data_IF_905001350652
#
_entry.id   IF_905001350652
#
_cell.length_a   1.000
_cell.length_b   1.000
_cell.length_c   1.000
_cell.angle_alpha   90.00
_cell.angle_beta   90.00
_cell.angle_gamma   90.00
#
_symmetry.space_group_name_H-M   'P 1'
#
loop_
_entity.id
_entity.type
_entity.pdbx_description
1 polymer ?
#
# COMPACT_ATOMS: atom_id res chain seq x y z
N UNK A 1 20.83 -10.33 11.79
CA UNK A 1 20.07 -11.52 12.97
C UNK A 1 18.96 -10.24 13.28
N UNK A 2 19.21 -8.60 12.89
CA UNK A 2 18.48 -7.36 13.58
C UNK A 2 17.30 -7.56 13.23
N UNK A 3 16.82 -8.19 12.16
CA UNK A 3 15.57 -8.04 11.04
C UNK A 3 14.53 -9.07 11.22
N UNK A 4 14.34 -10.02 12.50
CA UNK A 4 13.07 -10.67 13.10
C UNK A 4 12.72 -10.01 14.72
N UNK A 5 13.34 -8.96 14.96
CA UNK A 5 12.91 -8.55 15.95
C UNK A 5 12.14 -7.25 15.87
N UNK A 6 11.69 -6.30 14.92
CA UNK A 6 11.25 -5.23 14.27
C UNK A 6 9.71 -6.06 13.91
N UNK A 7 9.76 -7.06 13.74
CA UNK A 7 8.62 -7.97 12.88
C UNK A 7 7.58 -8.44 14.24
N UNK A 8 8.35 -8.55 15.15
CA UNK A 8 7.47 -9.57 16.10
C UNK A 8 7.44 -7.84 17.25
N UNK A 9 7.50 -7.08 17.19
CA UNK A 9 7.23 -6.09 18.06
C UNK A 9 6.29 -4.97 16.93
N UNK A 10 6.23 -5.22 15.92
CA UNK A 10 5.35 -4.02 14.96
C UNK A 10 4.03 -5.28 14.88
N UNK A 11 4.16 -6.38 14.84
CA UNK A 11 3.06 -7.47 15.12
C UNK A 11 2.51 -8.06 15.74
N UNK A 12 3.50 -8.17 17.65
CA UNK A 12 2.61 -7.71 18.58
C UNK A 12 2.08 -6.17 18.91
N UNK A 13 2.25 -5.03 18.63
CA UNK A 13 1.85 -3.99 18.61
C UNK A 13 0.41 -3.98 17.76
N UNK A 14 0.05 -4.18 17.03
CA UNK A 14 -0.65 -4.21 15.70
C UNK A 14 -1.69 -5.41 16.10
N UNK A 15 -1.39 -6.70 16.44
CA UNK A 15 -2.42 -7.53 17.14
C UNK A 15 -2.78 -7.17 18.39
N UNK A 16 -2.18 -6.35 19.28
CA UNK A 16 -2.57 -6.20 20.25
C UNK A 16 -3.87 -4.46 19.96
N UNK A 17 -3.16 -3.75 19.13
CA UNK A 17 -4.14 -2.93 18.88
C UNK A 17 -5.48 -3.39 17.92
N UNK A 18 -5.36 -4.36 17.34
CA UNK A 18 -6.71 -4.87 16.91
C UNK A 18 -7.65 -5.75 17.84
N UNK A 19 -6.17 -6.40 18.52
CA UNK A 19 -7.03 -7.19 20.44
C UNK A 19 -7.70 -6.41 20.75
N UNK A 20 -6.74 -5.30 21.34
CA UNK A 20 -7.41 -4.38 22.45
C UNK A 20 -8.94 -3.30 21.37
N UNK A 21 -9.15 -3.31 20.41
CA UNK A 21 -9.75 -2.59 19.88
C UNK A 21 -11.09 -4.08 19.71
N UNK A 22 -10.60 -5.09 19.10
CA UNK A 22 -12.10 -6.26 19.37
C UNK A 22 -12.48 -6.02 20.67
N UNK A 23 -11.39 -6.34 21.53
CA UNK A 23 -11.93 -6.32 23.00
C UNK A 23 -12.82 -5.18 23.76
N UNK A 24 -12.72 -3.39 22.74
CA UNK A 24 -13.32 -2.71 23.35
C UNK A 24 -14.31 -2.69 22.20
N UNK A 25 -14.77 -3.05 21.00
CA UNK A 25 -16.14 -2.67 20.35
C UNK A 25 -16.42 -4.05 20.63
N UNK A 26 -16.43 -5.44 21.06
CA UNK A 26 -16.62 -6.82 22.40
C UNK A 26 -17.16 -5.92 22.89
N UNK A 27 -16.56 -5.25 24.21
CA UNK A 27 -17.10 -4.75 25.24
C UNK A 27 -18.36 -3.72 25.40
N UNK A 28 -17.74 -2.83 23.94
CA UNK A 28 -19.67 -2.00 23.57
C UNK A 28 -20.65 -2.43 23.03
N UNK A 29 -20.30 -3.73 22.27
CA UNK A 29 -21.51 -4.57 21.41
C UNK A 29 -21.98 -5.26 22.34
N UNK A 30 -21.05 -5.83 23.47
CA UNK A 30 -21.94 -6.60 24.81
C UNK A 30 -22.17 -5.66 25.64
N UNK A 31 -21.94 -4.43 25.67
CA UNK A 31 -23.01 -3.60 26.59
C UNK A 31 -23.97 -3.37 26.03
N UNK A 32 -23.90 -2.88 24.86
CA UNK A 32 -25.50 -2.41 24.23
C UNK A 32 -26.12 -3.86 23.72
N UNK A 33 -25.57 -4.59 23.85
CA UNK A 33 -26.49 -5.58 23.67
C UNK A 33 -27.03 -5.99 25.30
N UNK A 34 -26.32 -6.25 26.12
CA UNK A 34 -26.83 -6.25 27.41
C UNK A 34 -27.78 -5.18 28.00
N UNK A 35 -27.83 -3.64 27.57
CA UNK A 35 -28.56 -2.77 27.83
C UNK A 35 -29.71 -2.75 27.14
N UNK A 36 -29.71 -4.04 25.49
CA UNK A 36 -30.98 -3.72 24.90
C UNK A 36 -31.57 -4.79 25.33
N UNK A 37 -31.06 -6.28 26.40
CA UNK A 37 -31.88 -7.15 26.90
C UNK A 37 -32.56 -6.84 28.12
N UNK A 38 -31.53 -5.85 28.83
CA UNK A 38 -32.52 -5.42 30.20
C UNK A 38 -33.59 -4.78 29.78
N UNK A 39 -33.59 -3.62 28.38
CA UNK A 39 -34.91 -3.11 28.46
C UNK A 39 -35.67 -4.21 27.48
N UNK A 40 -35.75 -5.21 26.75
CA UNK A 40 -36.61 -6.08 26.34
C UNK A 40 -37.13 -7.11 27.78
N UNK A 41 -36.35 -7.18 29.09
CA UNK A 41 -36.67 -7.67 30.15
C UNK A 41 -37.99 -6.79 30.99
N UNK A 42 -37.42 -5.30 31.10
CA UNK A 42 -38.66 -4.47 31.72
C UNK A 42 -39.66 -4.18 31.05
N UNK A 43 -39.53 -4.15 29.28
CA UNK A 43 -40.61 -3.61 28.61
C UNK A 43 -41.63 -4.48 28.12
N UNK A 44 -41.02 -5.62 27.36
CA UNK A 44 -41.96 -6.93 26.91
C UNK A 44 -41.55 -6.68 25.08
N UNK A 45 -41.47 -5.69 24.71
CA UNK A 45 -41.29 -4.79 23.44
C UNK A 45 -40.04 -4.99 22.43
N UNK A 46 -40.06 -5.40 21.47
CA UNK A 46 -38.66 -5.44 20.68
C UNK A 46 -38.33 -4.57 19.85
N UNK A 47 -39.33 -3.61 19.52
CA UNK A 47 -38.80 -2.63 19.14
C UNK A 47 -37.68 -1.89 19.74
N UNK A 48 -37.44 -1.49 20.16
CA UNK A 48 -36.41 -0.85 21.41
C UNK A 48 -34.76 -1.48 20.77
N UNK A 49 -35.04 -3.14 21.02
CA UNK A 49 -33.85 -3.84 20.78
C UNK A 49 -33.04 -3.47 18.87
N UNK A 50 -34.09 -3.48 18.04
CA UNK A 50 -33.59 -3.22 16.52
C UNK A 50 -32.70 -2.19 16.32
N UNK A 51 -33.54 -1.04 17.30
CA UNK A 51 -33.04 0.42 17.18
C UNK A 51 -31.90 0.56 17.73
N UNK A 52 -31.44 -0.04 18.52
CA UNK A 52 -30.15 0.37 19.87
C UNK A 52 -28.99 -1.06 18.51
N UNK A 53 -29.25 -2.00 18.46
CA UNK A 53 -28.68 -2.77 16.81
C UNK A 53 -27.92 -2.20 15.99
N UNK A 54 -29.15 -1.20 15.28
CA UNK A 54 -28.99 -0.35 14.29
C UNK A 54 -28.09 0.55 14.57
N UNK A 55 -28.38 1.77 15.86
CA UNK A 55 -26.98 2.74 16.26
C UNK A 55 -25.92 1.42 16.86
N UNK A 56 -25.58 0.91 17.47
CA UNK A 56 -24.73 0.24 17.77
C UNK A 56 -23.58 -0.35 16.16
N UNK A 57 -24.43 -0.52 14.78
CA UNK A 57 -23.33 -0.80 13.78
C UNK A 57 -23.40 0.75 13.13
N UNK A 58 -24.29 1.89 13.31
CA UNK A 58 -24.65 2.89 12.63
C UNK A 58 -23.22 4.15 13.42
N UNK A 59 -22.98 4.53 14.65
CA UNK A 59 -22.37 4.94 15.42
C UNK A 59 -20.73 5.05 15.05
N UNK A 60 -20.12 3.59 15.16
CA UNK A 60 -18.69 3.89 14.36
C UNK A 60 -18.77 4.05 13.14
N UNK A 61 -19.58 3.74 12.27
CA UNK A 61 -19.28 4.47 10.65
C UNK A 61 -19.27 5.64 10.89
N UNK A 62 -20.29 6.56 11.62
CA UNK A 62 -20.77 7.94 11.46
C UNK A 62 -19.79 8.41 12.07
N UNK A 63 -18.94 7.73 13.17
CA UNK A 63 -17.62 8.25 14.31
C UNK A 63 -16.56 8.07 12.91
N UNK A 64 -16.34 6.85 12.19
CA UNK A 64 -15.29 7.63 10.95
C UNK A 64 -15.55 8.21 9.64
N UNK A 65 -16.66 8.49 9.19
CA UNK A 65 -17.13 9.65 8.48
C UNK A 65 -16.75 11.05 9.27
N UNK A 66 -17.24 11.51 10.07
CA UNK A 66 -16.93 12.51 10.93
C UNK A 66 -15.35 12.78 10.85
N UNK A 67 -14.37 11.96 11.70
CA UNK A 67 -13.44 11.49 11.09
C UNK A 67 -12.67 12.13 10.19
N UNK A 68 -12.98 10.89 9.01
CA UNK A 68 -12.70 11.70 7.59
C UNK A 68 -13.02 12.80 7.02
N UNK A 69 -14.32 14.14 7.66
CA UNK A 69 -14.52 15.20 7.39
C UNK A 69 -13.14 16.08 7.98
N UNK A 70 -13.21 15.58 9.12
CA UNK A 70 -12.77 16.70 10.52
C UNK A 70 -11.40 16.98 10.18
N UNK A 71 -10.74 15.28 9.72
CA UNK A 71 -9.19 14.97 9.44
C UNK A 71 -8.85 14.32 8.48
N UNK A 72 -8.71 14.90 7.29
CA UNK A 72 -8.51 13.57 5.96
C UNK A 72 -7.14 13.15 6.29
N UNK A 73 -6.44 14.12 6.95
CA UNK A 73 -4.90 13.64 6.79
C UNK A 73 -4.90 12.64 7.86
N UNK A 74 -5.07 12.88 9.13
CA UNK A 74 -5.12 11.63 10.26
C UNK A 74 -5.74 10.30 9.87
N UNK A 75 -6.79 10.74 9.24
CA UNK A 75 -8.01 9.42 9.02
C UNK A 75 -6.76 8.40 7.68
N UNK A 76 -6.28 9.59 7.05
CA UNK A 76 -5.58 8.57 5.77
C UNK A 76 -4.32 7.94 6.63
N UNK A 77 -3.54 8.60 7.19
CA UNK A 77 -2.23 8.56 7.83
C UNK A 77 -2.72 7.08 8.85
N UNK A 78 -3.48 7.07 9.70
CA UNK A 78 -4.16 5.90 10.85
C UNK A 78 -4.54 4.78 10.46
N UNK A 79 -5.82 5.01 9.04
CA UNK A 79 -6.97 3.90 9.15
C UNK A 79 -6.86 4.22 7.23
N UNK A 80 -7.11 4.79 6.79
CA UNK A 80 -7.19 4.45 5.68
C UNK A 80 -6.01 3.77 4.37
N UNK A 81 -4.81 4.53 4.76
CA UNK A 81 -3.47 3.87 4.22
C UNK A 81 -2.82 2.37 4.48
N UNK A 82 -3.31 2.05 5.62
CA UNK A 82 -2.53 0.63 6.64
C UNK A 82 -3.46 -0.26 5.61
N UNK A 83 -5.33 -0.02 5.78
CA UNK A 83 -5.82 -0.78 5.28
C UNK A 83 -5.83 -1.23 3.73
N UNK A 84 -5.60 0.37 2.95
CA UNK A 84 -5.53 -0.24 1.84
C UNK A 84 -4.09 -0.89 1.29
N UNK A 85 -2.91 -0.59 1.95
CA UNK A 85 -1.88 -1.19 2.02
C UNK A 85 -1.96 -2.61 2.18
N UNK A 86 -2.70 -3.35 3.06
CA UNK A 86 -2.94 -5.00 3.21
C UNK A 86 -3.95 -5.46 2.25
N UNK A 87 -5.19 -4.77 2.22
CA UNK A 87 -5.73 -4.87 0.98
C UNK A 87 -5.02 -5.05 -0.55
N UNK A 88 -4.18 -4.38 -0.82
CA UNK A 88 -3.47 -4.63 -1.64
C UNK A 88 -2.49 -6.01 -2.02
N UNK A 89 -1.70 -5.87 -0.57
CA UNK A 89 -0.86 -7.11 -0.22
C UNK A 89 -1.67 -8.29 -0.40
N UNK A 90 -2.52 -8.44 0.26
CA UNK A 90 -3.68 -9.55 0.23
C UNK A 90 -4.13 -10.11 -0.79
N UNK A 91 -4.79 -9.01 -1.76
CA UNK A 91 -5.17 -9.40 -3.10
C UNK A 91 -3.89 -10.04 -4.02
N UNK A 92 -2.69 -9.64 -4.33
CA UNK A 92 -1.75 -9.78 -4.66
C UNK A 92 -1.46 -11.61 -4.51
N UNK A 93 -1.73 -12.02 -3.61
CA UNK A 93 -1.00 -13.01 -2.49
C UNK A 93 -2.09 -13.84 -2.85
N UNK A 94 -3.65 -13.67 -2.22
CA UNK A 94 -4.50 -14.61 -3.23
C UNK A 94 -4.85 -14.48 -4.13
N UNK A 95 -4.53 -13.97 -5.12
CA UNK A 95 -4.61 -13.85 -7.02
C UNK A 95 -3.48 -13.89 -7.69
N UNK A 96 -2.31 -14.32 -6.90
CA UNK A 96 -1.19 -14.50 -7.84
C UNK A 96 -1.12 -15.26 -9.09
N UNK A 97 -1.39 -16.58 -8.98
CA UNK A 97 -1.39 -17.51 -10.35
C UNK A 97 -2.39 -17.11 -11.30
N UNK A 98 -3.90 -16.03 -10.64
CA UNK A 98 -4.48 -15.52 -12.14
C UNK A 98 -4.28 -14.17 -12.59
N UNK A 99 -3.42 -13.74 -11.78
CA UNK A 99 -2.36 -12.24 -11.84
C UNK A 99 -0.96 -12.62 -12.74
N UNK A 100 -0.43 -14.15 -12.52
CA UNK A 100 0.26 -13.66 -13.76
C UNK A 100 -0.18 -14.62 -14.88
N UNK A 101 -1.02 -15.21 -15.04
CA UNK A 101 -1.84 -15.63 -15.67
C UNK A 101 -2.20 -14.45 -16.78
N UNK A 102 -2.72 -13.49 -16.49
CA UNK A 102 -3.27 -12.11 -16.92
C UNK A 102 -1.77 -11.63 -17.55
N UNK A 103 -1.06 -11.66 -16.86
CA UNK A 103 -0.02 -10.90 -17.03
C UNK A 103 1.28 -11.60 -18.11
N UNK A 104 0.65 -12.72 -18.74
CA UNK A 104 0.99 -14.06 -19.77
C UNK A 104 2.14 -14.34 -19.22
N UNK A 105 2.23 -14.93 -18.01
CA UNK A 105 3.68 -15.47 -17.67
C UNK A 105 3.49 -17.06 -17.36
N UNK A 106 2.37 -17.56 -17.73
CA UNK A 106 2.11 -18.87 -17.49
C UNK A 106 2.25 -19.48 -18.43
N UNK A 107 3.13 -20.59 -18.49
CA UNK A 107 3.63 -21.59 -19.00
C UNK A 107 3.33 -22.64 -18.97
N UNK A 108 2.96 -23.70 -19.81
CA UNK A 108 2.39 -25.18 -19.80
C UNK A 108 3.95 -25.78 -19.29
N UNK A 109 3.74 -26.33 -18.38
CA UNK A 109 4.56 -27.63 -17.85
C UNK A 109 3.50 -29.03 -18.01
N UNK A 110 4.42 -30.30 -18.37
CA UNK A 110 3.87 -31.68 -18.10
C UNK A 110 4.41 -31.76 -16.89
N UNK A 111 3.56 -32.45 -16.00
CA UNK A 111 4.05 -32.72 -14.82
C UNK A 111 3.28 -34.29 -14.64
N UNK A 112 3.66 -35.15 -15.21
CA UNK A 112 2.97 -36.14 -15.42
C UNK A 112 2.00 -36.18 -16.53
N UNK A 113 0.88 -37.03 -16.14
CA UNK A 113 -0.26 -36.96 -17.25
C UNK A 113 -0.79 -35.44 -17.08
N UNK A 114 -0.95 -34.82 -16.45
CA UNK A 114 -1.43 -33.24 -16.17
C UNK A 114 -0.74 -32.20 -16.84
N UNK A 115 -0.91 -31.28 -17.59
CA UNK A 115 -0.75 -29.96 -17.73
C UNK A 115 -1.25 -28.67 -17.13
N UNK A 116 -0.12 -28.60 -15.86
CA UNK A 116 0.19 -27.46 -14.98
C UNK A 116 0.87 -26.14 -15.87
N UNK A 117 -0.04 -24.99 -15.74
CA UNK A 117 0.70 -23.56 -15.95
C UNK A 117 1.55 -23.56 -14.83
N UNK A 118 2.79 -23.48 -14.80
CA UNK A 118 4.02 -22.87 -14.10
C UNK A 118 4.02 -20.92 -14.52
N UNK A 119 3.38 -20.83 -13.00
CA UNK A 119 3.66 -18.90 -13.36
C UNK A 119 5.08 -18.76 -12.36
N UNK A 120 5.22 -17.96 -12.68
CA UNK A 120 6.59 -17.17 -11.19
C UNK A 120 6.46 -17.01 -10.27
N UNK A 121 7.03 -17.49 -9.46
CA UNK A 121 7.22 -17.53 -8.10
C UNK A 121 7.20 -15.90 -7.21
N UNK A 122 6.18 -15.79 -6.30
CA UNK A 122 6.26 -14.53 -5.91
C UNK A 122 6.94 -14.79 -4.72
N UNK A 123 8.06 -14.21 -4.47
CA UNK A 123 9.25 -14.16 -3.26
C UNK A 123 8.80 -13.30 -2.39
N UNK A 124 8.38 -11.99 -2.51
CA UNK A 124 8.31 -10.87 -1.87
C UNK A 124 6.96 -9.85 -2.14
N UNK A 125 6.33 -9.95 -0.95
CA UNK A 125 4.95 -8.72 -1.41
C UNK A 125 5.20 -7.93 0.00
N UNK A 126 5.92 -6.30 -0.64
CA UNK A 126 6.42 -5.26 0.58
C UNK A 126 4.92 -4.07 0.14
N UNK A 127 4.81 -3.50 0.81
CA UNK A 127 3.80 -2.10 0.40
C UNK A 127 4.91 -1.04 1.10
N UNK A 128 4.86 0.13 0.82
CA UNK A 128 5.40 1.16 1.50
C UNK A 128 4.73 2.15 0.97
N UNK A 129 4.20 2.98 1.64
CA UNK A 129 3.68 4.62 1.22
C UNK A 129 2.21 3.96 0.41
N UNK A 130 2.47 4.75 -0.91
CA UNK A 130 1.60 4.70 -2.00
C UNK A 130 2.22 3.54 -3.34
N UNK A 131 3.02 2.80 -2.76
CA UNK A 131 3.76 1.73 -3.02
C UNK A 131 3.73 0.30 -3.26
N UNK A 132 3.29 -0.44 -4.30
CA UNK A 132 3.54 -2.09 -3.76
C UNK A 132 4.33 -2.54 -4.89
N UNK A 133 5.82 -3.26 -3.85
CA UNK A 133 6.92 -3.75 -4.42
C UNK A 133 6.50 -5.37 -4.31
N UNK A 134 6.88 -6.22 -5.39
CA UNK A 134 6.55 -7.56 -5.73
C UNK A 134 8.34 -7.54 -6.39
N UNK A 135 8.70 -8.91 -5.43
CA UNK A 135 9.52 -9.60 -5.70
C UNK A 135 9.65 -10.52 -6.34
N UNK A 136 10.05 -11.13 -7.91
CA UNK A 136 8.79 -11.80 -8.74
C UNK A 136 10.50 -12.72 -9.41
N UNK A 137 10.56 -14.07 -8.89
CA UNK A 137 11.44 -14.73 -9.48
C UNK A 137 10.90 -15.75 -10.60
N UNK A 138 12.08 -15.93 -11.64
CA UNK A 138 11.49 -16.32 -12.36
C UNK A 138 11.66 -17.76 -12.82
N UNK A 139 10.83 -18.59 -13.18
CA UNK A 139 10.71 -20.38 -13.84
C UNK A 139 11.64 -20.66 -14.29
N UNK A 140 12.41 -21.94 -14.34
CA UNK A 140 13.28 -22.40 -15.17
C UNK A 140 12.96 -22.31 -16.78
N UNK A 141 13.89 -21.57 -17.60
CA UNK A 141 13.69 -21.49 -19.02
C UNK A 141 13.56 -19.79 -19.22
N UNK A 142 12.59 -19.30 -18.04
CA UNK A 142 12.00 -17.72 -18.33
C UNK A 142 12.75 -16.73 -17.97
N UNK A 143 13.37 -15.92 -18.68
CA UNK A 143 14.32 -14.62 -18.98
C UNK A 143 13.90 -13.59 -17.94
N UNK A 144 14.75 -12.45 -17.31
CA UNK A 144 14.39 -11.45 -16.45
C UNK A 144 13.25 -10.37 -17.50
N UNK A 145 13.81 -10.59 -18.68
CA UNK A 145 13.32 -9.92 -20.23
C UNK A 145 11.59 -10.21 -19.94
N UNK A 146 11.30 -11.43 -19.98
CA UNK A 146 9.95 -12.05 -20.05
C UNK A 146 8.67 -11.75 -19.03
N UNK A 147 9.69 -11.46 -17.89
CA UNK A 147 8.90 -10.73 -16.39
C UNK A 147 8.79 -9.31 -17.02
N UNK A 148 9.46 -8.81 -17.55
CA UNK A 148 9.61 -6.95 -17.74
C UNK A 148 8.24 -7.03 -18.55
N UNK A 149 8.00 -7.85 -19.40
CA UNK A 149 7.56 -7.64 -20.66
C UNK A 149 5.71 -7.83 -20.58
N UNK A 150 5.67 -9.08 -18.91
CA UNK A 150 4.13 -8.75 -18.85
C UNK A 150 4.25 -7.61 -17.45
N UNK A 151 5.72 -7.39 -17.37
CA UNK A 151 4.91 -6.23 -15.93
C UNK A 151 4.08 -5.40 -16.62
N UNK A 152 4.09 -4.32 -17.68
CA UNK A 152 2.74 -3.35 -18.23
C UNK A 152 1.44 -4.08 -17.99
N UNK A 153 0.68 -5.31 -18.26
CA UNK A 153 -0.76 -6.21 -17.99
C UNK A 153 -0.37 -6.57 -16.99
N UNK A 154 0.38 -7.04 -15.57
CA UNK A 154 0.28 -6.60 -14.61
C UNK A 154 -0.31 -5.46 -13.84
N UNK A 155 0.49 -4.47 -14.03
CA UNK A 155 0.27 -3.12 -13.57
C UNK A 155 -0.97 -2.85 -14.05
N UNK A 156 -1.52 -2.57 -15.32
CA UNK A 156 -3.06 -2.77 -16.15
C UNK A 156 -4.13 -3.15 -15.11
N UNK A 157 -3.58 -4.82 -14.94
CA UNK A 157 -4.65 -5.83 -14.50
C UNK A 157 -4.69 -5.27 -12.46
N UNK A 158 -3.88 -5.04 -11.72
CA UNK A 158 -3.81 -3.83 -10.34
C UNK A 158 -4.24 -2.50 -10.67
N UNK A 159 -4.70 -1.79 -11.50
CA UNK A 159 -4.80 -0.77 -11.62
C UNK A 159 -3.90 0.41 -11.35
N UNK A 160 -2.61 0.01 -11.24
CA UNK A 160 -1.38 0.99 -11.41
C UNK A 160 -1.00 2.16 -11.93
N UNK A 161 -1.49 3.24 -11.56
CA UNK A 161 -0.98 4.73 -12.15
C UNK A 161 0.61 4.66 -12.65
N UNK A 162 1.86 3.93 -11.92
CA UNK A 162 2.57 3.71 -12.90
C UNK A 162 3.38 2.28 -12.51
N UNK A 163 4.80 1.78 -13.10
CA UNK A 163 5.27 0.90 -12.66
C UNK A 163 6.93 1.26 -12.75
N UNK A 164 7.81 0.11 -12.62
CA UNK A 164 9.13 0.25 -12.88
C UNK A 164 9.17 -1.05 -12.40
N UNK A 165 10.33 -1.26 -13.40
CA UNK A 165 10.83 -2.81 -12.82
C UNK A 165 12.46 -2.68 -12.70
N UNK A 166 13.18 -3.84 -12.14
CA UNK A 166 14.43 -3.35 -11.85
C UNK A 166 15.11 -5.28 -11.52
N UNK A 167 16.12 -5.29 -11.87
CA UNK A 167 17.05 -6.63 -10.93
C UNK A 167 17.02 -6.65 -9.61
N UNK A 168 16.29 -7.52 -9.03
CA UNK A 168 16.16 -8.20 -7.51
C UNK A 168 17.80 -8.03 -6.66
N UNK A 169 18.39 -7.16 -5.69
CA UNK A 169 19.18 -7.54 -5.25
C UNK A 169 18.60 -9.12 -4.47
N UNK A 170 17.98 -10.15 -4.79
CA UNK A 170 17.79 -11.71 -3.76
C UNK A 170 18.35 -12.19 -4.96
N UNK A 171 18.68 -11.65 -5.90
CA UNK A 171 19.46 -12.99 -7.16
C UNK A 171 19.74 -12.43 -8.81
N UNK A 172 20.26 -13.28 -9.37
CA UNK A 172 20.24 -12.64 -11.10
C UNK A 172 18.57 -13.46 -11.71
N UNK A 173 18.11 -14.21 -10.75
CA UNK A 173 17.13 -14.32 -11.07
C UNK A 173 15.33 -14.31 -10.83
N UNK A 174 15.73 -12.98 -9.98
CA UNK A 174 14.37 -12.52 -9.49
C UNK A 174 14.37 -10.66 -9.85
N UNK A 175 12.73 -10.52 -10.39
CA UNK A 175 13.21 -9.13 -10.69
C UNK A 175 11.97 -8.48 -9.71
N UNK A 176 12.68 -7.41 -9.18
CA UNK A 176 11.70 -6.10 -8.79
C UNK A 176 10.60 -5.35 -8.85
N UNK A 177 9.24 -5.40 -9.18
CA UNK A 177 7.98 -4.91 -10.04
C UNK A 177 7.57 -3.96 -8.64
N UNK A 178 8.14 -2.74 -9.17
CA UNK A 178 7.37 -1.32 -8.18
C UNK A 178 6.50 -0.74 -8.70
N UNK A 179 5.29 -1.33 -8.03
CA UNK A 179 3.43 -0.02 -8.43
C UNK A 179 3.38 0.73 -8.08
N UNK A 180 3.12 1.69 -8.62
CA UNK A 180 2.37 2.82 -8.09
C UNK A 180 1.38 2.76 -7.76
N UNK A 181 0.18 2.77 -6.37
CA UNK A 181 -0.87 2.48 -6.74
C UNK A 181 -2.10 4.08 -6.47
N UNK A 182 -0.99 5.22 -6.04
CA UNK A 182 -1.54 6.08 -6.26
C UNK A 182 -0.48 6.97 -6.62
N UNK A 183 -1.18 8.08 -7.49
CA UNK A 183 -0.71 9.57 -7.44
C UNK A 183 -0.71 10.66 -6.93
N UNK A 184 0.54 10.76 -6.08
CA UNK A 184 0.71 11.96 -5.19
C UNK A 184 1.21 13.20 -5.68
N UNK A 185 1.74 13.14 -6.98
CA UNK A 185 1.60 14.31 -7.63
C UNK A 185 0.72 15.04 -8.55
N UNK A 186 -0.48 14.42 -8.79
CA UNK A 186 -1.61 15.21 -9.16
C UNK A 186 -2.37 16.43 -9.09
N UNK A 187 -1.93 16.16 -7.63
CA UNK A 187 -2.30 17.22 -6.90
C UNK A 187 -0.99 18.51 -7.02
N UNK A 188 -0.99 20.04 -7.49
CA UNK A 188 -0.21 20.41 -7.32
C UNK A 188 0.25 20.97 -5.47
N UNK A 189 0.98 21.04 -5.47
CA UNK A 189 1.70 21.28 -4.20
C UNK A 189 2.31 22.77 -4.77
N UNK A 190 2.12 23.83 -3.82
CA UNK A 190 2.68 25.00 -3.36
C UNK A 190 4.44 24.59 -3.54
N UNK A 191 4.84 25.04 -3.77
CA UNK A 191 6.42 25.06 -3.16
C UNK A 191 6.77 25.63 -1.73
N UNK A 192 7.01 24.90 -1.02
CA UNK A 192 7.19 25.94 0.30
C UNK A 192 8.54 26.79 -0.25
N UNK A 193 8.34 28.05 -0.01
CA UNK A 193 8.55 29.23 0.02
C UNK A 193 10.04 28.92 0.28
N UNK A 194 10.93 28.90 -0.29
CA UNK A 194 12.42 28.96 0.48
C UNK A 194 12.76 30.06 1.13
N UNK A 195 12.27 30.49 2.20
CA UNK A 195 12.77 32.11 2.35
C UNK A 195 14.01 32.06 2.71
N UNK A 196 14.86 31.65 2.37
CA UNK A 196 16.42 31.69 2.65
C UNK A 196 17.10 30.83 1.63
N UNK A 197 18.39 31.48 0.94
CA UNK A 197 19.48 30.90 0.52
C UNK A 197 19.92 29.48 1.04
N UNK A 198 19.29 28.27 1.08
CA UNK A 198 19.71 27.16 1.87
C UNK A 198 21.18 26.82 1.21
N UNK A 199 21.75 26.76 1.61
CA UNK A 199 23.29 26.30 1.45
C UNK A 199 23.12 23.94 1.52
N UNK A 200 23.30 23.96 0.09
CA UNK A 200 23.29 22.99 0.13
C UNK A 200 24.34 21.86 1.19
N UNK A 201 23.33 20.94 2.23
CA UNK A 201 23.99 19.96 2.83
C UNK A 201 24.85 19.17 2.26
N UNK A 202 26.05 18.50 3.35
CA UNK A 202 26.80 17.37 2.71
C UNK A 202 25.38 16.37 1.76
N UNK A 203 24.55 16.69 2.79
CA UNK A 203 23.24 15.06 2.43
C UNK A 203 22.49 15.29 1.51
N UNK A 204 22.65 16.32 0.49
CA UNK A 204 21.78 16.39 -0.80
C UNK A 204 20.91 17.71 -0.92
N UNK A 205 20.13 18.21 -1.88
CA UNK A 205 19.22 19.38 -1.94
C UNK A 205 18.11 18.66 -2.13
N UNK A 206 17.14 19.26 -2.06
CA UNK A 206 15.70 18.76 -1.32
C UNK A 206 15.00 19.11 -2.40
N UNK A 207 14.72 18.50 -3.46
CA UNK A 207 13.80 19.19 -4.67
C UNK A 207 12.10 19.26 -4.51
N UNK A 208 11.94 18.25 -3.26
CA UNK A 208 10.46 17.82 -3.41
C UNK A 208 10.42 16.43 -3.06
N UNK A 209 9.24 15.98 -3.84
CA UNK A 209 8.65 14.92 -3.75
C UNK A 209 8.50 13.89 -5.03
N UNK A 210 8.90 12.68 -4.99
CA UNK A 210 9.13 11.50 -5.85
C UNK A 210 7.36 10.86 -6.24
N UNK A 211 7.29 10.27 -7.18
CA UNK A 211 5.75 10.08 -7.90
C UNK A 211 5.15 9.03 -6.64
N UNK A 212 5.97 8.31 -5.04
CA UNK A 212 5.60 7.87 -4.47
C UNK A 212 5.38 8.88 -2.63
N UNK A 213 5.91 9.49 -3.28
CA UNK A 213 5.64 10.49 -1.81
C UNK A 213 6.76 10.85 -1.43
N UNK A 214 7.97 10.02 -1.17
CA UNK A 214 9.32 10.06 -0.78
C UNK A 214 9.80 11.33 -0.96
N UNK A 215 10.55 12.14 -0.04
CA UNK A 215 11.67 12.84 -0.63
C UNK A 215 12.12 12.70 -1.54
N UNK A 216 12.71 14.06 -2.29
CA UNK A 216 13.31 13.79 -3.94
C UNK A 216 14.53 14.39 -2.99
N UNK A 217 15.62 13.79 -3.01
CA UNK A 217 17.09 14.32 -2.39
C UNK A 217 18.35 14.72 -3.87
N UNK A 218 18.22 15.83 -4.43
CA UNK A 218 19.65 15.60 -5.52
C UNK A 218 20.22 15.95 -4.44
N UNK A 219 21.99 14.37 -4.63
CA UNK A 219 23.00 14.60 -3.98
C UNK A 219 23.99 15.61 -5.18
N UNK A 220 24.50 16.35 -5.03
CA UNK A 220 25.60 17.30 -5.50
C UNK A 220 26.65 16.91 -5.49
N UNK A 221 26.84 15.73 -6.27
CA UNK A 221 28.27 15.06 -6.33
C UNK A 221 29.82 15.67 -6.68
N UNK A 222 29.27 17.10 -7.68
CA UNK A 222 29.95 17.76 -7.76
C UNK A 222 29.38 19.40 -8.34
N UNK A 223 30.11 20.19 -8.83
CA UNK A 223 29.80 21.86 -8.67
C UNK A 223 28.81 22.07 -9.41
N UNK A 224 28.42 21.40 -10.67
CA UNK A 224 27.39 21.34 -11.95
C UNK A 224 26.20 20.39 -11.93
N UNK A 225 24.89 20.62 -12.16
CA UNK A 225 23.85 19.90 -12.33
C UNK A 225 23.54 20.56 -13.62
N UNK A 226 23.23 19.38 -14.22
CA UNK A 226 22.49 19.39 -15.57
C UNK A 226 20.75 18.94 -15.79
N UNK A 227 20.18 19.91 -15.49
CA UNK A 227 18.04 19.62 -15.57
C UNK A 227 18.05 20.04 -17.47
N UNK A 228 17.44 18.55 -17.34
CA UNK A 228 16.86 18.51 -19.09
C UNK A 228 15.85 18.87 -18.91
N UNK A 229 14.29 19.03 -19.51
CA UNK A 229 13.36 18.75 -19.54
C UNK A 229 12.86 19.40 -21.10
N UNK A 230 11.38 18.63 -21.49
CA UNK A 230 10.76 19.11 -22.60
C UNK A 230 10.03 20.65 -22.37
N UNK A 231 9.65 21.57 -23.06
CA UNK A 231 8.81 22.67 -23.04
C UNK A 231 7.55 22.44 -22.25
N UNK A 232 7.33 23.46 -21.13
CA UNK A 232 6.24 22.92 -20.34
C UNK A 232 6.53 22.22 -19.08
N UNK A 233 7.70 21.39 -19.27
CA UNK A 233 7.90 20.43 -17.90
C UNK A 233 7.93 20.76 -16.65
N UNK A 234 8.36 22.47 -16.79
CA UNK A 234 8.52 23.53 -14.96
C UNK A 234 9.73 23.23 -14.65
N UNK A 235 10.87 22.98 -15.44
CA UNK A 235 12.14 23.23 -15.61
C UNK A 235 12.41 24.16 -14.92
N UNK A 236 11.73 25.48 -15.07
CA UNK A 236 12.11 26.76 -14.36
C UNK A 236 11.86 26.90 -12.75
N UNK A 237 10.87 25.76 -11.87
CA UNK A 237 10.58 25.91 -11.17
C UNK A 237 11.55 24.77 -10.15
N UNK A 238 12.75 24.27 -11.04
CA UNK A 238 13.60 23.60 -10.06
C UNK A 238 14.96 24.48 -9.71
N UNK A 239 15.24 25.62 -10.73
CA UNK A 239 16.21 27.25 -10.60
C UNK A 239 15.44 27.86 -9.72
#
# INVERSE_FOLDING_TARGET
MTSRLGWARAAVGISLAAARRSWRHRRWVTFVVMLSVLGWFFTGDTRPVWLFAMGAWLAPALRSASWAFVSPWSYEQRWAGPWRRLRWRSRVRKRWVPLGVAAGWARPVKRGDRTVHAVPRLRQVRTRDHRLLLVVRACSGQTLEDLEAGAPRLASTLAAVSYRCYPSGAGLDALTIELVMVDVLGTPCEAVGVREPVKPARSGLDLGRTQSGERWLLCLTDRHTLVVSASGAGKGSVL
#
